data_IF_880698707365
#
_entry.id   IF_880698707365
#
_cell.length_a   1.000
_cell.length_b   1.000
_cell.length_c   1.000
_cell.angle_alpha   90.00
_cell.angle_beta   90.00
_cell.angle_gamma   90.00
#
_symmetry.space_group_name_H-M   'P 1'
#
loop_
_entity.id
_entity.type
_entity.pdbx_description
1 polymer ?
#
# COMPACT_ATOMS: atom_id res chain seq x y z
N UNK A 1 -85.01 -25.76 -8.79
CA UNK A 1 -84.29 -26.40 -7.75
C UNK A 1 -82.71 -27.05 -8.31
N UNK A 2 -81.98 -26.18 -8.16
CA UNK A 2 -80.52 -25.82 -7.73
C UNK A 2 -79.48 -27.46 -7.17
N UNK A 3 -78.93 -27.96 -7.22
CA UNK A 3 -77.47 -26.96 -6.79
C UNK A 3 -76.12 -28.07 -7.62
N UNK A 4 -75.20 -26.82 -8.45
CA UNK A 4 -74.19 -26.45 -7.98
C UNK A 4 -72.69 -26.92 -7.68
N UNK A 5 -71.75 -26.97 -9.22
CA UNK A 5 -70.17 -26.50 -9.25
C UNK A 5 -69.21 -27.36 -9.13
N UNK A 6 -68.47 -28.33 -9.28
CA UNK A 6 -67.24 -27.11 -10.55
C UNK A 6 -66.27 -27.08 -9.21
N UNK A 7 -64.88 -27.48 -9.26
CA UNK A 7 -63.56 -27.56 -10.22
C UNK A 7 -62.49 -27.95 -9.79
N UNK A 8 -61.55 -28.28 -10.09
CA UNK A 8 -60.20 -28.97 -10.60
C UNK A 8 -59.11 -29.14 -8.93
N UNK A 9 -58.38 -30.39 -8.94
CA UNK A 9 -57.06 -30.92 -9.68
C UNK A 9 -55.73 -30.07 -9.70
N UNK A 10 -54.98 -31.20 -8.67
CA UNK A 10 -53.77 -30.97 -8.81
C UNK A 10 -52.75 -32.42 -8.53
N UNK A 11 -52.40 -32.80 -9.91
CA UNK A 11 -51.42 -34.48 -9.92
C UNK A 11 -50.16 -34.07 -9.74
N UNK A 12 -50.18 -35.23 -8.45
CA UNK A 12 -48.45 -35.97 -7.86
C UNK A 12 -48.12 -36.80 -8.92
N UNK A 13 -46.55 -36.57 -9.62
CA UNK A 13 -46.16 -37.86 -10.44
C UNK A 13 -44.61 -37.91 -9.59
N UNK A 14 -44.40 -39.32 -9.19
CA UNK A 14 -43.09 -39.36 -8.91
C UNK A 14 -42.49 -40.10 -9.54
N UNK A 15 -40.94 -40.13 -10.45
CA UNK A 15 -40.09 -41.22 -11.18
C UNK A 15 -38.70 -40.77 -10.60
N UNK A 16 -38.79 -41.91 -10.31
CA UNK A 16 -37.38 -42.17 -9.54
C UNK A 16 -36.16 -42.27 -10.94
N UNK A 17 -34.97 -41.50 -10.96
CA UNK A 17 -34.23 -41.59 -12.01
C UNK A 17 -32.96 -41.62 -11.43
N UNK A 18 -32.46 -42.79 -11.24
CA UNK A 18 -30.99 -43.47 -11.84
C UNK A 18 -29.77 -42.53 -11.36
N UNK A 19 -28.72 -43.08 -10.84
CA UNK A 19 -27.31 -42.64 -10.47
C UNK A 19 -26.63 -42.52 -11.80
N UNK A 20 -26.44 -41.03 -12.28
CA UNK A 20 -25.54 -40.69 -13.36
C UNK A 20 -24.43 -40.86 -12.46
N UNK A 21 -22.97 -40.04 -13.26
CA UNK A 21 -21.91 -39.92 -12.81
C UNK A 21 -21.56 -38.45 -12.59
N UNK A 22 -21.92 -37.56 -11.25
CA UNK A 22 -20.82 -35.89 -11.43
C UNK A 22 -20.06 -36.07 -12.37
N UNK A 23 -20.30 -34.92 -13.53
CA UNK A 23 -19.63 -34.47 -14.70
C UNK A 23 -19.11 -33.24 -13.25
N UNK A 24 -18.28 -32.83 -13.46
CA UNK A 24 -17.56 -31.67 -12.80
C UNK A 24 -17.77 -30.36 -14.00
N UNK A 25 -18.36 -29.56 -13.78
CA UNK A 25 -19.10 -28.40 -14.70
C UNK A 25 -17.46 -27.29 -14.92
N UNK A 26 -17.21 -27.27 -16.02
CA UNK A 26 -16.24 -26.52 -16.40
C UNK A 26 -15.79 -25.23 -16.60
N UNK A 27 -16.36 -24.56 -15.61
CA UNK A 27 -15.84 -23.02 -15.16
C UNK A 27 -17.28 -22.61 -14.60
N UNK A 28 -16.81 -21.75 -13.21
CA UNK A 28 -17.99 -21.11 -12.21
C UNK A 28 -17.45 -19.77 -12.81
N UNK A 29 -19.42 -19.51 -12.96
CA UNK A 29 -19.67 -18.47 -13.35
C UNK A 29 -20.13 -16.80 -12.31
N UNK A 30 -19.30 -17.43 -11.10
CA UNK A 30 -19.08 -16.49 -9.95
C UNK A 30 -18.16 -16.72 -9.01
N UNK A 31 -16.78 -16.19 -8.88
CA UNK A 31 -15.91 -16.50 -7.80
C UNK A 31 -16.06 -15.54 -6.62
N UNK A 32 -16.50 -15.69 -5.57
CA UNK A 32 -16.41 -15.18 -4.33
C UNK A 32 -15.41 -15.21 -3.52
N UNK A 33 -14.33 -14.27 -3.68
CA UNK A 33 -13.25 -14.45 -2.51
C UNK A 33 -13.75 -13.87 -1.18
N UNK A 34 -13.25 -14.34 -0.45
CA UNK A 34 -13.92 -13.65 1.06
C UNK A 34 -12.45 -13.75 1.70
N UNK A 35 -12.07 -12.51 2.05
CA UNK A 35 -10.86 -11.63 2.64
C UNK A 35 -10.53 -12.83 4.14
N UNK A 36 -9.58 -13.76 4.16
CA UNK A 36 -9.45 -14.16 5.75
C UNK A 36 -8.82 -13.33 6.21
N UNK A 37 -9.00 -12.28 7.33
CA UNK A 37 -8.07 -11.64 8.25
C UNK A 37 -7.38 -13.19 9.00
N UNK A 38 -6.05 -13.54 8.33
CA UNK A 38 -4.99 -14.46 8.72
C UNK A 38 -4.12 -15.00 7.58
N UNK A 39 -3.59 -14.57 7.07
CA UNK A 39 -2.56 -15.03 6.15
C UNK A 39 -0.94 -15.27 7.33
N UNK A 40 -0.49 -15.81 6.90
CA UNK A 40 0.94 -16.05 7.40
C UNK A 40 1.57 -15.22 8.02
N UNK A 41 1.57 -13.81 7.91
CA UNK A 41 2.23 -12.87 8.35
C UNK A 41 2.13 -12.98 10.37
N UNK A 42 1.37 -13.07 10.92
CA UNK A 42 1.31 -13.25 12.33
C UNK A 42 3.14 -14.06 12.73
N UNK A 43 2.90 -14.95 12.09
CA UNK A 43 4.54 -15.71 12.21
C UNK A 43 6.00 -15.49 11.87
N UNK A 44 5.94 -14.49 10.89
CA UNK A 44 6.89 -13.81 10.60
C UNK A 44 6.95 -12.45 11.13
N UNK A 45 5.57 -11.73 11.68
CA UNK A 45 5.88 -10.97 12.44
C UNK A 45 6.38 -11.11 13.79
N UNK A 46 6.25 -12.10 14.43
CA UNK A 46 6.43 -12.69 15.82
C UNK A 46 7.53 -13.26 16.18
N UNK A 47 8.72 -13.02 14.99
CA UNK A 47 10.09 -13.60 14.56
C UNK A 47 10.60 -12.29 14.52
N UNK A 48 10.13 -11.19 14.22
CA UNK A 48 10.72 -10.35 13.48
C UNK A 48 11.44 -9.92 12.52
N UNK A 49 11.64 -11.06 11.89
CA UNK A 49 12.85 -11.49 11.18
C UNK A 49 12.85 -10.70 9.68
N UNK A 50 11.22 -9.61 9.19
CA UNK A 50 11.41 -8.38 7.97
C UNK A 50 11.77 -7.61 9.37
N UNK A 51 11.12 -7.17 9.90
CA UNK A 51 11.96 -6.23 10.71
C UNK A 51 13.27 -5.64 10.95
N UNK A 52 13.99 -7.03 11.50
CA UNK A 52 15.35 -6.95 11.80
C UNK A 52 15.71 -7.10 10.33
N UNK A 53 15.28 -7.75 9.23
CA UNK A 53 16.24 -7.18 8.14
C UNK A 53 15.89 -6.07 7.18
N UNK A 54 14.95 -5.23 7.61
CA UNK A 54 14.61 -3.55 7.34
C UNK A 54 14.74 -3.20 8.36
N UNK A 55 15.41 -3.33 9.35
CA UNK A 55 15.80 -2.59 10.60
C UNK A 55 17.27 -1.33 10.14
N UNK A 56 17.89 -2.45 9.83
CA UNK A 56 19.66 -2.13 8.92
C UNK A 56 19.22 -1.13 7.82
N UNK A 57 18.14 -1.35 6.69
CA UNK A 57 17.84 -0.61 5.75
C UNK A 57 17.59 0.61 6.04
N UNK A 58 17.22 1.29 7.04
CA UNK A 58 16.80 1.94 7.45
C UNK A 58 15.92 2.79 6.40
N UNK A 59 14.26 2.13 5.73
CA UNK A 59 14.25 2.75 4.85
C UNK A 59 13.43 4.23 5.01
N UNK A 60 14.21 4.82 3.95
CA UNK A 60 13.78 6.26 3.48
C UNK A 60 12.34 6.76 2.72
N UNK A 61 11.86 7.44 3.05
CA UNK A 61 10.86 7.72 2.09
C UNK A 61 11.38 8.95 1.34
N UNK A 62 10.87 9.22 -0.14
CA UNK A 62 11.81 9.48 -1.53
C UNK A 62 10.77 10.49 -2.22
N UNK A 63 10.53 11.83 -2.64
CA UNK A 63 9.65 12.26 -3.11
C UNK A 63 10.18 12.68 -4.79
N UNK A 64 9.32 11.55 -5.23
CA UNK A 64 9.72 11.55 -6.70
C UNK A 64 8.92 12.52 -7.77
N UNK A 65 9.66 13.30 -8.47
CA UNK A 65 9.15 13.97 -9.47
C UNK A 65 9.00 13.72 -11.12
N UNK A 66 8.42 14.10 -11.98
CA UNK A 66 9.06 13.72 -13.15
C UNK A 66 10.15 14.72 -13.78
N UNK A 67 11.18 13.98 -14.29
CA UNK A 67 12.27 14.58 -15.60
C UNK A 67 12.17 15.85 -15.52
N UNK A 68 10.92 16.28 -16.80
CA UNK A 68 10.67 16.63 -17.58
C UNK A 68 10.30 18.39 -16.87
N UNK A 69 9.69 18.00 -16.12
CA UNK A 69 8.88 18.96 -14.68
C UNK A 69 10.12 19.64 -13.85
N UNK A 70 11.36 18.70 -13.28
CA UNK A 70 12.13 19.05 -12.86
C UNK A 70 13.62 19.92 -13.87
N UNK A 71 13.48 19.39 -15.06
CA UNK A 71 14.58 19.87 -15.73
C UNK A 71 13.47 21.36 -16.15
N UNK A 72 12.38 21.46 -16.43
CA UNK A 72 11.49 22.75 -17.11
C UNK A 72 11.48 23.87 -16.00
N UNK A 73 11.43 23.23 -14.58
CA UNK A 73 10.98 24.25 -13.27
C UNK A 73 11.79 23.95 -12.26
N UNK A 74 13.56 24.26 -12.20
CA UNK A 74 14.11 23.66 -11.40
C UNK A 74 14.19 24.33 -10.29
N UNK A 75 13.88 26.09 -10.49
CA UNK A 75 13.62 27.02 -9.11
C UNK A 75 12.18 26.70 -8.11
N UNK A 76 11.69 26.66 -8.82
CA UNK A 76 10.05 25.72 -8.34
C UNK A 76 10.32 24.50 -7.90
N UNK A 77 11.05 23.31 -7.99
CA UNK A 77 11.45 22.52 -7.43
C UNK A 77 12.01 22.73 -6.24
N UNK A 78 13.17 23.52 -6.70
CA UNK A 78 13.91 24.19 -5.40
C UNK A 78 13.02 24.91 -3.70
N UNK A 79 12.50 25.25 -4.65
CA UNK A 79 11.19 25.87 -3.60
C UNK A 79 10.10 25.04 -2.64
N UNK A 80 9.94 23.76 -3.05
CA UNK A 80 8.88 22.95 -2.90
C UNK A 80 9.89 22.55 -2.03
N UNK A 81 10.78 21.54 -2.28
CA UNK A 81 11.90 21.18 -1.09
C UNK A 81 12.43 22.30 -0.20
N UNK A 82 12.50 23.33 -0.22
CA UNK A 82 12.76 24.30 1.00
C UNK A 82 11.73 24.72 1.78
N UNK A 83 10.14 23.90 1.15
CA UNK A 83 8.78 24.46 1.86
C UNK A 83 8.86 22.98 2.78
N UNK A 84 9.24 22.20 2.42
CA UNK A 84 8.65 21.11 2.54
C UNK A 84 9.74 20.26 3.98
N UNK A 85 11.37 20.70 3.96
CA UNK A 85 12.40 21.15 4.73
C UNK A 85 11.78 21.70 5.83
N UNK A 86 11.07 22.93 5.57
CA UNK A 86 10.87 24.10 6.93
C UNK A 86 9.64 23.27 7.56
N UNK A 87 8.45 22.78 7.06
CA UNK A 87 7.33 22.11 6.96
C UNK A 87 7.65 21.08 8.00
N UNK A 88 8.78 20.26 7.67
CA UNK A 88 9.28 19.39 8.61
C UNK A 88 9.80 19.49 9.83
N UNK A 89 10.21 20.52 10.00
CA UNK A 89 11.01 20.83 11.05
C UNK A 89 10.26 20.67 12.05
N UNK A 90 9.06 21.81 11.72
CA UNK A 90 7.81 22.24 12.46
C UNK A 90 6.98 20.99 12.77
N UNK A 91 6.82 19.78 12.10
CA UNK A 91 5.56 19.16 11.71
C UNK A 91 6.73 18.49 12.97
N UNK A 92 8.01 17.63 13.22
CA UNK A 92 9.18 17.39 13.99
C UNK A 92 8.21 17.71 15.89
N UNK A 93 8.42 19.29 15.67
CA UNK A 93 8.46 20.16 17.23
C UNK A 93 7.04 19.64 17.91
N UNK A 94 5.89 19.59 16.72
CA UNK A 94 4.40 19.52 17.19
C UNK A 94 3.28 18.52 16.48
N UNK A 95 3.88 17.15 17.34
CA UNK A 95 3.57 15.78 17.16
C UNK A 95 2.04 15.74 17.09
N UNK A 96 1.95 16.41 18.38
CA UNK A 96 0.12 16.57 18.81
C UNK A 96 -0.62 17.52 17.50
N UNK A 97 -0.28 18.55 17.33
CA UNK A 97 -0.87 19.23 15.78
C UNK A 97 -1.07 18.49 15.07
N UNK A 98 0.44 17.92 14.63
CA UNK A 98 0.28 16.83 13.18
C UNK A 98 -0.63 15.52 13.39
N UNK A 99 -1.06 15.18 14.62
CA UNK A 99 -1.54 14.60 14.88
C UNK A 99 -3.21 14.24 15.03
N UNK A 100 -3.57 15.32 15.71
CA UNK A 100 -4.56 16.19 15.24
C UNK A 100 -5.01 16.15 13.97
N UNK A 101 -4.72 16.67 13.11
CA UNK A 101 -5.09 16.87 11.93
C UNK A 101 -4.51 16.09 10.51
N UNK A 102 -4.04 15.04 10.93
CA UNK A 102 -4.09 13.95 10.33
C UNK A 102 -5.07 12.75 11.07
N UNK A 103 -5.54 12.78 11.91
CA UNK A 103 -7.09 12.17 12.71
C UNK A 103 -8.30 12.69 11.63
N UNK A 104 -8.56 13.93 12.02
CA UNK A 104 -9.47 14.97 11.13
C UNK A 104 -9.25 14.43 9.32
N UNK A 105 -7.97 14.15 8.83
CA UNK A 105 -8.08 14.44 7.77
C UNK A 105 -8.40 12.69 7.50
N UNK A 106 -7.96 11.69 8.29
CA UNK A 106 -8.21 10.27 7.56
C UNK A 106 -9.27 9.45 8.36
N UNK A 107 -9.67 10.52 9.29
CA UNK A 107 -11.03 9.79 10.27
C UNK A 107 -10.30 8.55 10.93
N UNK A 108 -9.02 8.10 11.47
CA UNK A 108 -8.55 7.33 12.03
C UNK A 108 -8.59 7.64 13.37
N UNK A 109 -8.30 6.96 14.37
CA UNK A 109 -8.65 6.85 16.20
C UNK A 109 -7.29 7.94 16.50
N UNK A 110 -7.36 8.68 17.37
CA UNK A 110 -6.08 9.87 17.23
C UNK A 110 -5.28 9.17 18.44
N UNK A 111 -5.77 7.93 18.85
CA UNK A 111 -4.48 7.47 19.89
C UNK A 111 -3.40 6.47 19.09
N UNK A 112 -3.73 5.85 18.19
CA UNK A 112 -3.37 4.88 16.92
C UNK A 112 -2.48 5.90 16.15
N UNK A 113 -2.97 7.13 15.39
CA UNK A 113 -2.16 8.47 14.94
C UNK A 113 -1.39 8.84 15.83
N UNK A 114 -1.21 9.56 16.97
CA UNK A 114 -0.12 9.70 17.88
C UNK A 114 0.60 8.69 18.35
N UNK A 115 0.23 7.72 18.23
CA UNK A 115 1.49 6.97 18.35
C UNK A 115 2.26 6.26 17.03
N UNK A 116 1.50 7.00 15.99
CA UNK A 116 2.24 6.78 14.47
C UNK A 116 3.24 8.18 14.57
N UNK A 117 2.32 8.99 14.71
CA UNK A 117 3.45 10.26 14.71
C UNK A 117 4.48 10.27 15.75
N UNK A 118 4.38 10.02 16.87
CA UNK A 118 5.61 9.98 17.86
C UNK A 118 6.62 9.16 17.65
N UNK A 119 6.39 8.37 16.53
CA UNK A 119 7.66 7.37 15.76
C UNK A 119 8.07 7.82 14.80
N UNK A 120 7.77 8.96 14.23
CA UNK A 120 7.59 9.64 12.76
C UNK A 120 8.64 10.46 12.90
N UNK A 121 9.67 10.55 11.66
CA UNK A 121 10.74 11.82 11.13
C UNK A 121 9.47 12.29 10.59
N UNK A 122 9.85 13.48 10.18
CA UNK A 122 9.36 14.73 9.07
C UNK A 122 10.29 15.11 8.59
N UNK A 123 11.29 15.25 8.93
CA UNK A 123 12.74 15.62 8.46
C UNK A 123 12.90 15.10 6.94
N UNK A 124 12.98 16.31 5.96
CA UNK A 124 13.43 16.59 4.23
C UNK A 124 14.88 17.09 4.03
N UNK A 125 15.87 16.18 3.46
CA UNK A 125 17.16 16.42 3.40
C UNK A 125 17.51 16.10 2.36
N UNK A 126 18.43 16.78 1.79
CA UNK A 126 19.15 16.03 0.60
C UNK A 126 19.49 14.78 0.61
N UNK A 127 19.34 14.12 -0.36
CA UNK A 127 19.91 12.63 -0.50
C UNK A 127 21.61 12.38 -0.11
N UNK A 128 22.25 12.01 0.76
CA UNK A 128 23.34 12.06 0.87
C UNK A 128 23.84 10.50 0.23
N UNK A 129 25.52 10.52 0.07
CA UNK A 129 25.76 9.28 -0.67
C UNK A 129 25.49 7.94 -0.14
N UNK A 130 25.48 7.94 1.30
CA UNK A 130 24.69 6.57 2.36
C UNK A 130 23.55 5.97 1.70
N UNK A 131 22.65 7.19 2.06
CA UNK A 131 21.30 7.38 1.88
C UNK A 131 20.99 6.64 0.10
N UNK A 132 21.57 7.05 -1.11
CA UNK A 132 22.10 6.89 -2.39
C UNK A 132 22.38 5.62 -2.31
N UNK A 133 23.76 4.84 -1.47
CA UNK A 133 24.30 3.97 -1.40
C UNK A 133 23.42 2.65 -1.20
N UNK A 134 22.69 3.02 -0.30
CA UNK A 134 21.45 2.08 0.56
C UNK A 134 20.46 1.79 -0.90
N UNK A 135 19.77 2.83 -1.11
CA UNK A 135 18.48 2.39 -2.40
C UNK A 135 19.15 1.87 -3.41
N UNK A 136 21.02 2.21 -3.81
CA UNK A 136 21.09 0.99 -4.87
C UNK A 136 21.50 -0.33 -4.43
N UNK A 137 21.52 -0.87 -3.21
CA UNK A 137 21.92 -1.81 -2.95
C UNK A 137 20.13 -2.62 -2.50
N UNK A 138 19.33 -1.60 -2.58
CA UNK A 138 17.82 -2.27 -3.04
C UNK A 138 17.86 -2.53 -4.45
N UNK A 139 17.79 -1.83 -5.34
CA UNK A 139 17.52 -1.83 -6.84
C UNK A 139 18.26 -3.32 -7.23
N UNK A 140 19.53 -3.70 -6.49
CA UNK A 140 20.47 -4.36 -6.89
C UNK A 140 19.65 -5.49 -6.70
N UNK A 141 19.20 -5.80 -5.48
CA UNK A 141 19.07 -7.07 -5.15
C UNK A 141 17.15 -7.58 -5.74
N UNK A 142 16.92 -5.96 -6.30
CA UNK A 142 15.64 -6.47 -6.91
C UNK A 142 15.79 -6.81 -8.77
N UNK A 143 16.73 -6.54 -9.39
CA UNK A 143 17.29 -6.95 -10.56
C UNK A 143 18.10 -8.12 -10.17
N UNK A 144 18.97 -8.47 -9.07
CA UNK A 144 19.23 -9.92 -9.09
C UNK A 144 17.64 -11.03 -8.95
N UNK A 145 17.29 -10.47 -8.45
CA UNK A 145 15.72 -11.36 -7.91
C UNK A 145 14.92 -11.38 -9.65
N UNK A 146 15.01 -10.79 -10.00
CA UNK A 146 14.31 -10.32 -11.63
C UNK A 146 12.98 -9.88 -11.19
N UNK A 147 12.92 -8.93 -9.88
CA UNK A 147 11.69 -8.51 -10.00
C UNK A 147 11.48 -7.55 -10.43
N UNK A 148 12.86 -6.55 -11.09
CA UNK A 148 12.83 -5.66 -12.07
C UNK A 148 13.24 -5.75 -13.92
N UNK A 149 13.02 -5.41 -14.43
CA UNK A 149 13.01 -5.98 -15.78
C UNK A 149 14.66 -5.46 -16.44
N UNK A 150 15.13 -4.11 -16.01
CA UNK A 150 16.38 -3.91 -15.82
C UNK A 150 17.07 -3.37 -14.61
N UNK A 151 18.49 -3.37 -14.53
CA UNK A 151 19.17 -2.81 -13.46
C UNK A 151 19.05 -1.28 -13.51
N UNK A 152 18.86 -0.45 -12.39
CA UNK A 152 18.59 0.84 -12.20
C UNK A 152 19.89 1.43 -11.38
N UNK A 153 20.62 2.51 -11.64
CA UNK A 153 21.76 2.97 -11.33
C UNK A 153 21.29 4.24 -10.28
N UNK A 154 20.75 4.14 -9.26
CA UNK A 154 20.26 5.24 -8.36
C UNK A 154 20.78 6.56 -8.88
N UNK A 155 22.68 6.66 -8.86
CA UNK A 155 22.61 8.47 -8.66
C UNK A 155 22.07 8.73 -9.93
N UNK A 156 22.06 8.40 -10.82
CA UNK A 156 21.71 9.05 -11.88
C UNK A 156 20.40 9.55 -12.21
N UNK A 157 19.37 9.18 -11.28
CA UNK A 157 17.84 10.13 -11.01
C UNK A 157 17.96 10.63 -9.74
N UNK A 158 18.75 10.95 -9.09
CA UNK A 158 19.33 11.92 -7.83
C UNK A 158 19.11 13.28 -8.75
N UNK A 159 18.31 13.74 -8.13
CA UNK A 159 18.18 15.63 -8.69
C UNK A 159 18.92 16.31 -7.38
N UNK A 160 20.13 16.89 -7.65
CA UNK A 160 20.73 17.88 -6.34
C UNK A 160 19.82 19.02 -6.03
N UNK A 161 20.10 19.07 -4.57
CA UNK A 161 19.51 20.34 -4.24
C UNK A 161 20.11 20.56 -2.71
N UNK A 162 20.49 22.39 -2.95
CA UNK A 162 21.33 23.06 -1.99
C UNK A 162 19.58 23.36 -0.76
N UNK A 163 19.89 23.59 0.40
CA UNK A 163 18.79 24.05 1.14
C UNK A 163 18.70 25.53 1.44
N UNK A 164 18.44 26.39 0.59
CA UNK A 164 18.56 27.92 0.95
C UNK A 164 18.82 28.35 -0.61
N UNK A 165 19.03 27.34 -1.42
CA UNK A 165 19.31 27.99 -2.86
C UNK A 165 18.19 28.31 -3.75
#
# INVERSE_FOLDING_TARGET
MITRRHILATTLVLATALAAPARAEDKPAEIRIGTQKGGFFPAVRQRQTLENAFKPLGIDAYYIANTDFVEKYPSLVARLNTTFASEGVWADAHHEEVAKAQAEATGVDIEAIRRFVNRSSYRVVPLDADVIKSQQAVADRFAKLGLIPKPVNVSDIVWKWTPGS
#
